data_IF_793210138611
#
_entry.id   IF_793210138611
#
_cell.length_a   1.000
_cell.length_b   1.000
_cell.length_c   1.000
_cell.angle_alpha   90.00
_cell.angle_beta   90.00
_cell.angle_gamma   90.00
#
_symmetry.space_group_name_H-M   'P 1'
#
loop_
_entity.id
_entity.type
_entity.pdbx_description
1 polymer ?
#
# COMPACT_ATOMS: atom_id res chain seq x y z
N UNK A 1 20.31 -20.77 -16.51
CA UNK A 1 19.30 -22.02 -16.10
C UNK A 1 19.74 -21.89 -14.76
N UNK A 2 19.71 -20.88 -13.63
CA UNK A 2 19.02 -20.79 -12.04
C UNK A 2 17.74 -21.03 -11.57
N UNK A 3 18.03 -21.47 -10.61
CA UNK A 3 17.22 -22.15 -9.63
C UNK A 3 17.14 -21.10 -8.70
N UNK A 4 15.63 -20.24 -9.05
CA UNK A 4 15.01 -19.41 -7.97
C UNK A 4 14.35 -19.91 -6.71
N UNK A 5 14.20 -19.46 -5.81
CA UNK A 5 13.16 -19.96 -4.57
C UNK A 5 11.76 -19.14 -4.80
N UNK A 6 11.02 -20.26 -4.86
CA UNK A 6 9.87 -19.09 -4.88
C UNK A 6 9.39 -18.21 -3.85
N UNK A 7 9.32 -16.88 -3.69
CA UNK A 7 9.30 -16.10 -2.72
C UNK A 7 7.78 -16.02 -2.15
N UNK A 8 6.93 -16.73 -2.71
CA UNK A 8 5.62 -16.92 -2.05
C UNK A 8 5.42 -17.47 -0.70
N UNK A 9 5.74 -19.15 -1.22
CA UNK A 9 5.88 -20.63 0.06
C UNK A 9 7.18 -20.32 0.70
N UNK A 10 8.22 -19.72 0.09
CA UNK A 10 9.41 -19.58 0.74
C UNK A 10 10.61 -20.74 0.90
N UNK A 11 10.36 -21.57 -0.65
CA UNK A 11 10.56 -23.28 -1.04
C UNK A 11 9.40 -24.01 -0.42
N UNK A 12 8.32 -24.24 0.37
CA UNK A 12 7.83 -24.80 0.79
C UNK A 12 6.90 -26.13 -0.55
N UNK A 13 6.62 -25.15 -0.98
CA UNK A 13 5.69 -25.84 -2.16
C UNK A 13 3.87 -25.39 -1.97
N UNK A 14 3.74 -25.77 -0.80
CA UNK A 14 2.47 -26.11 0.19
C UNK A 14 1.98 -25.06 1.09
N UNK A 15 0.94 -25.34 1.81
CA UNK A 15 0.42 -24.93 2.51
C UNK A 15 0.88 -23.77 3.20
N UNK A 16 0.06 -22.86 1.84
CA UNK A 16 0.13 -21.16 1.80
C UNK A 16 -0.83 -20.63 2.06
N UNK A 17 -0.60 -19.40 2.83
CA UNK A 17 -2.42 -18.56 3.14
C UNK A 17 -1.86 -17.65 1.71
N UNK A 18 -2.59 -17.40 0.88
CA UNK A 18 -2.57 -16.64 -0.53
C UNK A 18 -3.66 -15.28 0.10
N UNK A 19 -3.78 -14.06 -0.46
CA UNK A 19 -5.35 -14.01 -0.74
C UNK A 19 -6.04 -14.09 -1.46
N UNK A 20 -7.00 -13.97 -1.00
CA UNK A 20 -8.42 -15.33 -1.93
C UNK A 20 -8.62 -15.12 -3.25
N UNK A 21 -8.44 -15.90 -3.73
CA UNK A 21 -8.42 -15.85 -5.31
C UNK A 21 -9.71 -15.45 -5.83
N UNK A 22 -11.24 -15.27 -5.06
CA UNK A 22 -12.82 -15.31 -5.51
C UNK A 22 -12.93 -13.80 -5.42
N UNK A 23 -12.47 -13.06 -4.36
CA UNK A 23 -12.89 -11.56 -3.90
C UNK A 23 -11.45 -10.74 -3.85
N UNK A 24 -10.62 -11.27 -4.21
CA UNK A 24 -9.27 -10.66 -4.15
C UNK A 24 -8.71 -9.78 -2.89
N UNK A 25 -8.84 -10.67 -2.10
CA UNK A 25 -8.78 -9.88 -0.44
C UNK A 25 -9.62 -8.88 -0.07
N UNK A 26 -10.81 -8.47 -0.89
CA UNK A 26 -11.89 -7.91 -0.11
C UNK A 26 -12.96 -8.53 0.88
N UNK A 27 -12.63 -9.68 0.91
CA UNK A 27 -13.81 -10.32 1.63
C UNK A 27 -14.84 -10.56 1.08
N UNK A 28 -15.34 -9.27 0.14
CA UNK A 28 -16.59 -9.39 -0.72
C UNK A 28 -17.17 -10.15 -1.40
N UNK A 29 -18.29 -10.85 -1.40
CA UNK A 29 -18.68 -11.40 -3.04
C UNK A 29 -18.92 -10.42 -3.99
N UNK A 30 -17.64 -10.42 -4.97
CA UNK A 30 -18.41 -9.90 -6.10
C UNK A 30 -19.38 -10.10 -7.23
N UNK A 31 -20.01 -11.28 -6.99
CA UNK A 31 -21.33 -11.41 -7.60
C UNK A 31 -22.68 -11.40 -6.79
N UNK A 32 -22.52 -10.90 -5.72
CA UNK A 32 -23.65 -9.75 -5.02
C UNK A 32 -23.37 -8.49 -4.87
N UNK A 33 -24.74 -8.37 -5.50
CA UNK A 33 -25.38 -6.54 -5.23
C UNK A 33 -25.36 -6.37 -4.12
N UNK A 34 -25.35 -6.65 -3.10
CA UNK A 34 -25.44 -6.54 -1.55
C UNK A 34 -24.11 -5.95 -0.83
N UNK A 35 -23.83 -5.23 -0.77
CA UNK A 35 -22.69 -4.36 -0.38
C UNK A 35 -22.65 -5.14 1.09
N UNK A 36 -23.10 -6.01 1.98
CA UNK A 36 -22.67 -6.73 3.00
C UNK A 36 -22.74 -8.33 2.40
N UNK A 37 -22.67 -8.97 1.43
CA UNK A 37 -22.26 -10.51 1.44
C UNK A 37 -20.92 -10.22 1.48
N UNK A 38 -20.83 -11.34 2.03
CA UNK A 38 -19.51 -11.74 1.98
C UNK A 38 -18.96 -13.14 0.87
N UNK A 39 -17.69 -13.20 0.73
CA UNK A 39 -17.06 -14.20 -0.39
C UNK A 39 -17.06 -15.35 0.64
N UNK A 40 -17.89 -16.40 -0.49
CA UNK A 40 -18.70 -17.74 -0.12
C UNK A 40 -17.12 -18.68 0.23
N UNK A 41 -16.12 -18.22 -0.72
CA UNK A 41 -15.03 -18.59 -0.34
C UNK A 41 -14.06 -18.84 0.69
N UNK A 42 -13.56 -17.41 1.18
CA UNK A 42 -12.71 -16.79 2.26
C UNK A 42 -13.73 -16.45 3.41
N UNK A 43 -14.97 -16.43 3.31
CA UNK A 43 -16.05 -16.35 4.52
C UNK A 43 -15.90 -14.75 5.21
N UNK A 44 -15.06 -13.74 4.16
CA UNK A 44 -15.10 -12.51 4.50
C UNK A 44 -13.40 -12.02 5.38
N UNK A 45 -12.97 -12.95 5.16
CA UNK A 45 -11.60 -13.22 5.83
C UNK A 45 -10.74 -11.93 4.95
N UNK A 46 -10.63 -12.42 3.51
CA UNK A 46 -9.75 -11.96 2.49
C UNK A 46 -8.98 -13.18 2.02
N UNK A 47 -8.60 -13.95 2.58
CA UNK A 47 -7.46 -14.59 2.98
C UNK A 47 -8.02 -16.34 2.73
N UNK A 48 -7.45 -17.32 1.86
CA UNK A 48 -7.72 -18.54 2.39
C UNK A 48 -6.51 -19.44 2.00
N UNK A 49 -6.48 -20.62 2.86
CA UNK A 49 -5.11 -21.53 2.71
C UNK A 49 -5.28 -22.35 1.94
N UNK A 50 -4.02 -22.44 0.83
CA UNK A 50 -3.91 -23.38 -0.35
C UNK A 50 -3.36 -24.55 -0.08
N UNK A 51 -3.79 -25.77 -0.37
CA UNK A 51 -2.67 -26.99 -0.35
C UNK A 51 -1.40 -26.95 -1.58
N UNK A 52 -1.52 -26.01 -2.46
CA UNK A 52 -0.75 -26.03 -3.91
C UNK A 52 -0.45 -24.37 -3.80
N UNK A 53 0.75 -24.23 -3.68
CA UNK A 53 1.32 -22.82 -3.99
C UNK A 53 1.14 -22.59 -5.44
N UNK A 54 0.08 -21.43 -5.79
CA UNK A 54 -0.16 -21.10 -6.76
C UNK A 54 1.14 -20.26 -7.70
N UNK A 55 2.04 -20.34 -6.85
CA UNK A 55 3.46 -19.54 -7.98
C UNK A 55 4.69 -20.54 -8.41
N UNK A 56 4.48 -21.68 -7.69
CA UNK A 56 5.44 -22.78 -8.34
C UNK A 56 4.49 -24.09 -8.48
N UNK A 57 3.47 -24.15 -8.45
CA UNK A 57 2.63 -25.00 -8.68
C UNK A 57 2.89 -26.43 -8.12
N UNK A 58 3.48 -25.71 -6.45
CA UNK A 58 3.77 -27.27 -5.51
C UNK A 58 5.17 -27.46 -5.99
N UNK A 59 6.27 -26.96 -6.42
CA UNK A 59 7.54 -27.41 -6.33
C UNK A 59 8.34 -26.56 -5.52
N UNK A 60 7.91 -25.43 -5.28
CA UNK A 60 9.14 -24.67 -3.95
C UNK A 60 9.85 -23.42 -4.54
N UNK A 61 9.89 -23.77 -6.02
CA UNK A 61 11.24 -23.22 -6.72
C UNK A 61 11.11 -23.39 -8.36
N UNK A 62 11.55 -22.48 -9.26
CA UNK A 62 11.61 -22.25 -10.40
C UNK A 62 12.51 -21.91 -11.29
N UNK A 63 13.54 -22.19 -12.60
CA UNK A 63 14.23 -22.04 -13.08
C UNK A 63 14.43 -21.14 -14.20
N UNK A 64 14.78 -19.76 -13.89
CA UNK A 64 15.29 -18.95 -14.51
C UNK A 64 16.04 -19.24 -15.99
N UNK A 65 16.38 -18.74 -17.51
CA UNK A 65 17.59 -18.22 -17.89
C UNK A 65 17.94 -17.07 -17.65
N UNK A 66 19.63 -17.09 -17.96
CA UNK A 66 20.62 -15.65 -17.84
C UNK A 66 20.43 -15.08 -18.40
N UNK A 67 20.21 -15.16 -20.26
CA UNK A 67 20.84 -15.40 -21.07
C UNK A 67 19.78 -14.24 -22.00
N UNK A 68 19.19 -13.44 -21.38
CA UNK A 68 18.96 -12.17 -22.18
C UNK A 68 19.12 -10.51 -21.73
N UNK A 69 20.61 -10.75 -22.41
CA UNK A 69 20.56 -8.99 -22.25
C UNK A 69 20.34 -8.80 -23.65
N UNK A 70 19.50 -8.94 -24.34
CA UNK A 70 19.41 -7.73 -25.43
C UNK A 70 19.73 -6.43 -25.26
N UNK A 71 20.80 -6.11 -25.78
CA UNK A 71 21.55 -4.47 -25.51
C UNK A 71 20.83 -4.28 -26.81
N UNK A 72 19.56 -3.60 -26.14
CA UNK A 72 18.76 -2.40 -27.32
C UNK A 72 19.44 -1.22 -27.16
N UNK A 73 21.15 -0.44 -27.37
CA UNK A 73 21.53 0.44 -27.38
C UNK A 73 20.86 1.42 -28.69
N UNK A 74 19.69 1.55 -28.69
CA UNK A 74 18.74 2.30 -29.38
C UNK A 74 19.04 3.66 -28.95
N UNK A 75 20.56 4.19 -29.24
CA UNK A 75 20.61 5.81 -29.00
C UNK A 75 19.60 6.46 -29.83
N UNK A 76 18.66 7.12 -29.33
CA UNK A 76 17.42 8.16 -30.40
C UNK A 76 17.71 9.31 -29.79
N UNK A 77 19.48 10.00 -30.13
CA UNK A 77 19.37 11.63 -29.60
C UNK A 77 18.38 12.38 -30.55
N UNK A 78 17.38 12.65 -30.12
CA UNK A 78 16.15 13.74 -30.66
C UNK A 78 16.85 14.61 -30.09
N UNK A 79 18.17 15.41 -30.39
CA UNK A 79 18.69 16.78 -30.42
C UNK A 79 17.19 17.60 -31.31
N UNK A 80 16.03 18.35 -30.77
CA UNK A 80 15.91 19.90 -31.43
C UNK A 80 14.83 21.14 -30.35
N UNK A 81 15.19 21.95 -30.24
CA UNK A 81 14.37 23.46 -30.24
C UNK A 81 14.23 23.11 -28.83
N UNK A 82 15.17 24.42 -27.91
CA UNK A 82 14.84 25.21 -26.90
C UNK A 82 13.67 26.24 -27.69
N UNK A 83 12.24 26.42 -27.26
CA UNK A 83 11.78 28.07 -27.69
C UNK A 83 11.39 28.22 -26.01
N UNK A 84 11.95 29.10 -25.92
CA UNK A 84 11.76 30.44 -24.85
C UNK A 84 10.29 31.26 -24.79
N UNK A 85 9.27 31.12 -24.01
CA UNK A 85 8.28 31.98 -24.38
C UNK A 85 8.35 32.18 -22.33
N UNK A 86 8.69 33.24 -22.09
CA UNK A 86 8.25 33.93 -20.52
C UNK A 86 6.91 34.89 -21.47
N UNK A 87 6.19 34.57 -20.88
CA UNK A 87 4.46 35.32 -21.02
C UNK A 87 4.03 35.59 -19.43
N UNK A 88 4.64 36.88 -18.72
CA UNK A 88 4.12 37.36 -17.41
C UNK A 88 2.37 38.20 -18.17
N UNK A 89 1.38 37.63 -17.43
CA UNK A 89 0.22 38.20 -16.78
C UNK A 89 -0.39 38.71 -15.40
N UNK A 90 0.43 39.11 -14.91
CA UNK A 90 -0.31 40.38 -13.67
C UNK A 90 -2.03 40.36 -13.84
N UNK A 91 -3.20 39.27 -13.76
CA UNK A 91 -4.28 39.91 -13.12
C UNK A 91 -4.45 40.01 -12.02
N UNK A 92 -4.52 41.43 -11.59
CA UNK A 92 -4.79 42.17 -10.51
C UNK A 92 -6.53 42.09 -10.83
N UNK A 93 -7.35 41.44 -9.74
CA UNK A 93 -9.06 41.25 -9.31
C UNK A 93 -8.67 41.86 -7.74
N UNK A 94 -8.90 42.70 -7.31
CA UNK A 94 -9.62 43.33 -6.00
C UNK A 94 -10.88 43.62 -6.03
N UNK A 95 -11.70 42.43 -5.35
CA UNK A 95 -12.89 42.89 -4.75
C UNK A 95 -13.20 41.78 -3.65
N UNK A 96 -12.46 41.75 -2.40
CA UNK A 96 -13.40 42.64 -1.31
C UNK A 96 -14.48 41.52 -0.96
N UNK A 97 -14.59 42.08 0.78
CA UNK A 97 -15.74 41.21 1.32
C UNK A 97 -15.90 39.79 2.10
N UNK A 98 -15.34 40.00 3.86
CA UNK A 98 -15.97 39.47 4.73
C UNK A 98 -15.89 37.96 5.07
N UNK A 99 -14.73 37.40 6.01
CA UNK A 99 -14.92 37.14 7.00
C UNK A 99 -13.66 37.05 8.11
N UNK A 100 -13.64 38.24 8.43
CA UNK A 100 -12.82 38.73 9.60
C UNK A 100 -13.07 38.09 10.96
N UNK A 101 -12.31 36.99 11.30
CA UNK A 101 -11.95 36.71 12.49
C UNK A 101 -12.96 36.47 13.64
N UNK A 102 -13.22 35.31 13.63
CA UNK A 102 -14.08 34.44 14.71
C UNK A 102 -12.92 34.21 15.41
N UNK A 103 -12.28 35.09 16.44
CA UNK A 103 -11.41 34.89 17.19
C UNK A 103 -11.07 33.33 18.13
N UNK A 104 -10.19 33.21 17.36
CA UNK A 104 -10.04 31.92 18.59
C UNK A 104 -9.14 32.26 20.09
N UNK A 105 -9.89 32.00 20.90
CA UNK A 105 -9.68 32.72 22.23
C UNK A 105 -8.44 31.75 22.70
N UNK A 106 -7.08 32.15 22.06
CA UNK A 106 -6.33 31.99 23.16
C UNK A 106 -6.40 32.12 24.65
N UNK A 107 -6.44 29.98 25.22
CA UNK A 107 -5.87 30.05 26.61
C UNK A 107 -4.03 29.59 26.35
N UNK A 108 -3.48 30.83 25.98
CA UNK A 108 -1.57 30.61 26.11
C UNK A 108 -1.55 30.60 27.99
N UNK A 109 -1.69 29.39 28.64
CA UNK A 109 -0.81 29.41 29.89
C UNK A 109 0.81 29.22 29.49
N UNK A 110 1.35 29.51 28.94
CA UNK A 110 3.27 29.64 29.29
C UNK A 110 4.27 28.50 28.62
N UNK A 111 4.89 29.30 28.16
CA UNK A 111 5.86 28.53 27.53
C UNK A 111 7.08 27.76 28.54
N UNK A 112 7.88 26.66 28.24
CA UNK A 112 8.97 26.37 28.89
C UNK A 112 9.34 25.67 27.42
N UNK A 113 10.33 26.50 26.75
CA UNK A 113 11.09 25.96 25.99
C UNK A 113 12.32 25.52 26.44
N UNK A 114 12.65 24.00 26.29
CA UNK A 114 13.89 23.31 26.67
C UNK A 114 14.60 22.23 25.73
N UNK A 115 15.27 22.08 24.65
CA UNK A 115 16.40 21.12 24.43
C UNK A 115 15.68 20.56 23.58
N UNK A 116 15.14 20.48 22.37
CA UNK A 116 15.59 19.27 21.08
C UNK A 116 17.00 18.50 21.03
N UNK A 117 17.12 17.37 21.57
CA UNK A 117 18.32 16.61 21.59
C UNK A 117 17.99 15.41 20.71
N UNK A 118 18.59 15.07 19.41
CA UNK A 118 18.65 14.09 18.56
C UNK A 118 18.14 12.93 19.01
N UNK A 119 16.82 12.20 19.05
CA UNK A 119 17.48 10.42 18.31
C UNK A 119 15.99 10.11 17.98
N UNK A 120 16.60 9.42 16.51
CA UNK A 120 15.92 8.49 15.93
C UNK A 120 15.09 7.33 16.33
N UNK A 121 14.21 7.24 15.12
CA UNK A 121 13.42 5.51 15.06
C UNK A 121 12.39 5.74 15.42
N UNK A 122 11.66 5.44 15.08
CA UNK A 122 10.88 4.01 14.45
C UNK A 122 9.35 3.81 15.04
N UNK A 123 8.42 3.42 14.56
CA UNK A 123 7.02 2.77 15.39
C UNK A 123 5.97 3.20 15.72
N UNK A 124 4.84 3.73 15.38
CA UNK A 124 3.70 3.62 15.90
C UNK A 124 2.37 3.05 14.70
N UNK A 125 2.69 2.14 15.20
CA UNK A 125 1.70 1.24 14.31
C UNK A 125 -0.13 1.34 15.20
N UNK A 126 -0.47 1.95 15.56
CA UNK A 126 -1.66 2.36 15.95
C UNK A 126 -2.72 0.53 16.03
N UNK A 127 -2.36 0.00 16.83
CA UNK A 127 -3.47 -1.24 17.04
C UNK A 127 -4.00 -0.78 17.91
N UNK A 128 -5.50 -0.97 17.48
CA UNK A 128 -6.62 -0.70 18.47
C UNK A 128 -6.66 -2.07 19.19
N UNK A 129 -6.87 -1.99 20.54
CA UNK A 129 -7.31 -3.00 21.61
C UNK A 129 -8.74 -3.90 21.34
N UNK A 130 -8.27 -5.13 20.98
CA UNK A 130 -9.37 -5.78 20.57
C UNK A 130 -9.99 -6.77 22.06
N UNK A 131 -11.03 -6.51 22.40
CA UNK A 131 -11.99 -6.86 23.83
C UNK A 131 -11.42 -8.31 23.80
N UNK A 132 -10.81 -9.00 24.68
CA UNK A 132 -10.67 -10.60 24.90
C UNK A 132 -11.94 -10.80 25.59
N UNK A 133 -12.71 -11.74 24.93
CA UNK A 133 -13.75 -12.75 25.32
C UNK A 133 -13.65 -13.58 25.83
N UNK A 134 -13.27 -13.78 27.25
CA UNK A 134 -13.20 -15.27 27.71
C UNK A 134 -14.00 -16.05 27.50
N UNK A 135 -13.57 -17.09 27.02
CA UNK A 135 -14.68 -18.31 26.96
C UNK A 135 -14.56 -18.94 28.51
N UNK A 136 -15.90 -19.12 29.30
CA UNK A 136 -15.70 -20.45 29.54
C UNK A 136 -15.80 -21.91 29.10
N UNK A 137 -14.50 -22.65 29.72
CA UNK A 137 -14.30 -24.05 29.72
C UNK A 137 -15.90 -24.63 29.70
N UNK A 138 -16.40 -25.44 29.34
CA UNK A 138 -17.47 -27.00 29.33
C UNK A 138 -17.93 -27.53 27.81
#
# INVERSE_FOLDING_TARGET
MKKVICSLCHGRGSDVIITCSNCNGSGYDPEDDKPFAQCHTCYGEGEEDVDVCPRCDGDGYYYVDEDDDEDDDEDDDEDDDEDDDEDDDEDDDEDDDDDETRLCKCLFSEVTAQAVTELDDKTAHCHAPVPQRHRPFL
#
